data_IF_658194071356
#
_entry.id   IF_658194071356
#
_cell.length_a   1.000
_cell.length_b   1.000
_cell.length_c   1.000
_cell.angle_alpha   90.00
_cell.angle_beta   90.00
_cell.angle_gamma   90.00
#
_symmetry.space_group_name_H-M   'P 1'
#
loop_
_entity.id
_entity.type
_entity.pdbx_description
1 polymer ?
#
# COMPACT_ATOMS: atom_id res chain seq x y z
N UNK A 1 -17.95 -3.67 2.03
CA UNK A 1 -17.50 -2.55 1.60
C UNK A 1 -16.44 -1.95 3.03
N UNK A 2 -15.41 -1.54 2.43
CA UNK A 2 -14.22 -1.58 3.55
C UNK A 2 -14.07 -0.02 3.63
N UNK A 3 -13.49 0.20 4.58
CA UNK A 3 -13.57 1.84 5.82
C UNK A 3 -11.68 1.55 5.98
N UNK A 4 -11.31 2.72 6.14
CA UNK A 4 -10.12 3.16 6.58
C UNK A 4 -10.00 3.23 8.27
N UNK A 5 -9.10 2.76 8.59
CA UNK A 5 -8.82 2.59 10.10
C UNK A 5 -7.20 2.94 10.23
N UNK A 6 -6.70 3.78 11.13
CA UNK A 6 -6.07 4.14 11.84
C UNK A 6 -5.59 3.17 12.75
N UNK A 7 -4.46 2.57 12.60
CA UNK A 7 -4.36 1.60 13.48
C UNK A 7 -3.59 2.28 15.12
N UNK A 8 -4.05 1.50 15.86
CA UNK A 8 -3.13 1.62 17.40
C UNK A 8 -1.91 1.32 16.88
N UNK A 9 -0.72 1.62 18.24
CA UNK A 9 0.40 0.31 18.44
C UNK A 9 -0.10 -0.92 19.04
N UNK A 10 -1.34 -1.66 19.35
CA UNK A 10 -1.70 -2.44 19.77
C UNK A 10 -2.12 -3.45 18.27
N UNK A 11 -2.45 -2.72 17.47
CA UNK A 11 -2.86 -3.36 16.44
C UNK A 11 -1.96 -3.79 14.94
N UNK A 12 -0.53 -3.27 15.14
CA UNK A 12 0.41 -3.69 14.57
C UNK A 12 0.55 -5.14 14.08
N UNK A 13 0.38 -6.04 15.21
CA UNK A 13 0.27 -7.37 14.95
C UNK A 13 -0.57 -7.80 13.85
N UNK A 14 -1.25 -7.55 13.03
CA UNK A 14 -1.72 -7.39 11.44
C UNK A 14 -0.85 -7.08 10.31
N UNK A 15 0.16 -6.02 10.68
CA UNK A 15 0.88 -5.71 9.57
C UNK A 15 2.04 -6.59 9.83
N UNK A 16 2.42 -7.41 10.76
CA UNK A 16 3.46 -7.92 11.07
C UNK A 16 3.19 -9.63 10.69
N UNK A 17 1.58 -10.01 10.50
CA UNK A 17 0.77 -10.77 10.33
C UNK A 17 0.83 -11.17 8.60
N UNK A 18 0.59 -9.83 8.26
CA UNK A 18 1.11 -9.79 6.40
C UNK A 18 2.34 -10.05 6.07
N UNK A 19 3.18 -9.30 6.41
CA UNK A 19 4.35 -9.05 5.97
C UNK A 19 5.34 -10.48 6.32
N UNK A 20 5.03 -11.23 7.37
CA UNK A 20 5.47 -12.47 7.33
C UNK A 20 4.99 -14.03 6.74
N UNK A 21 3.42 -13.73 5.89
CA UNK A 21 3.14 -14.89 5.22
C UNK A 21 3.50 -14.45 3.58
N UNK A 22 4.39 -15.81 3.02
CA UNK A 22 4.76 -15.54 2.02
C UNK A 22 3.73 -15.36 0.63
N UNK A 23 2.57 -16.06 1.02
CA UNK A 23 1.42 -15.77 0.11
C UNK A 23 1.52 -13.74 -0.38
N UNK A 24 0.92 -13.66 1.06
CA UNK A 24 0.78 -12.08 0.54
C UNK A 24 2.02 -11.51 0.34
N UNK A 25 3.23 -11.69 0.95
CA UNK A 25 4.67 -11.16 -0.03
C UNK A 25 5.23 -11.77 -1.16
N UNK A 26 4.14 -12.84 -2.05
CA UNK A 26 4.93 -13.43 -3.04
C UNK A 26 5.31 -11.99 -4.17
N UNK A 27 4.63 -11.04 -3.95
CA UNK A 27 5.03 -9.58 -5.19
C UNK A 27 6.55 -9.06 -4.63
N UNK A 28 6.92 -8.94 -3.84
CA UNK A 28 7.92 -8.91 -2.88
C UNK A 28 9.52 -9.73 -3.39
N UNK A 29 9.51 -10.74 -3.98
CA UNK A 29 10.17 -11.83 -4.00
C UNK A 29 11.74 -11.21 -4.46
N UNK A 30 11.62 -10.40 -5.24
CA UNK A 30 12.77 -9.97 -5.88
C UNK A 30 13.40 -8.72 -4.88
N UNK A 31 12.64 -8.97 -4.00
CA UNK A 31 13.88 -8.14 -2.52
C UNK A 31 13.56 -8.73 -1.22
N UNK A 32 13.57 -10.52 -1.49
CA UNK A 32 13.47 -10.84 -0.24
C UNK A 32 12.15 -11.98 0.11
N UNK A 33 11.00 -11.36 -0.10
CA UNK A 33 9.89 -11.78 -0.10
C UNK A 33 9.23 -11.23 1.15
N UNK A 34 9.07 -11.97 2.34
CA UNK A 34 8.52 -12.03 3.21
C UNK A 34 9.71 -10.74 3.90
N UNK A 35 8.92 -10.17 5.19
CA UNK A 35 9.63 -8.73 6.05
C UNK A 35 9.82 -9.34 7.37
N UNK A 36 10.45 -9.04 8.74
CA UNK A 36 10.51 -9.27 9.86
C UNK A 36 10.16 -8.11 10.16
N UNK A 37 8.73 -8.06 11.19
CA UNK A 37 8.84 -6.70 11.85
C UNK A 37 8.14 -7.15 12.98
N UNK A 38 9.59 -7.07 14.19
CA UNK A 38 9.21 -7.47 16.08
C UNK A 38 8.90 -6.51 16.17
N UNK A 39 8.11 -7.07 17.21
CA UNK A 39 7.29 -5.73 18.34
C UNK A 39 8.73 -4.43 18.59
N UNK A 40 10.10 -4.89 18.94
CA UNK A 40 10.91 -4.05 19.11
C UNK A 40 10.87 -2.80 18.00
N UNK A 41 10.78 -2.92 17.16
CA UNK A 41 10.62 -1.99 15.82
C UNK A 41 9.00 -0.90 15.54
N UNK A 42 8.08 -1.81 16.43
CA UNK A 42 7.22 -1.19 16.32
C UNK A 42 6.70 0.74 16.50
N UNK A 43 7.28 0.55 17.61
CA UNK A 43 7.47 2.09 17.85
C UNK A 43 8.13 3.48 17.12
N UNK A 44 9.32 3.16 16.91
CA UNK A 44 9.86 3.55 15.23
C UNK A 44 9.11 3.80 14.84
N UNK A 45 8.61 2.93 13.49
CA UNK A 45 7.79 2.52 12.76
C UNK A 45 6.63 3.46 12.91
N UNK A 46 5.57 3.35 13.56
CA UNK A 46 4.44 3.98 14.05
C UNK A 46 4.79 5.35 14.17
N UNK A 47 5.71 5.78 14.66
CA UNK A 47 6.43 7.28 14.97
C UNK A 47 6.64 8.04 13.59
N UNK A 48 7.19 7.21 12.64
CA UNK A 48 7.57 7.55 11.55
C UNK A 48 6.55 7.53 10.50
N UNK A 49 5.58 6.82 10.30
CA UNK A 49 4.69 6.68 9.55
C UNK A 49 2.94 7.16 10.26
N UNK A 50 2.52 7.02 11.71
CA UNK A 50 1.33 7.60 11.78
C UNK A 50 1.52 8.63 12.89
N UNK A 51 2.06 8.56 13.57
CA UNK A 51 2.58 9.54 14.94
C UNK A 51 2.89 10.84 14.10
N UNK A 52 3.84 11.16 12.85
CA UNK A 52 4.58 12.11 12.90
C UNK A 52 4.78 12.06 11.37
N UNK A 53 4.08 12.02 10.39
CA UNK A 53 3.84 11.40 8.96
C UNK A 53 4.34 12.97 8.26
N UNK A 54 4.68 13.78 8.54
CA UNK A 54 4.78 15.23 8.03
C UNK A 54 4.60 15.53 6.81
N UNK A 55 3.22 15.31 6.42
CA UNK A 55 2.60 15.17 5.54
C UNK A 55 3.55 14.87 4.16
N UNK A 56 4.19 13.87 4.34
CA UNK A 56 5.44 12.76 2.78
C UNK A 56 4.60 11.76 3.40
N UNK A 57 3.44 10.78 4.34
CA UNK A 57 3.09 9.75 4.61
C UNK A 57 1.91 9.50 4.62
N UNK A 58 1.22 8.33 4.48
CA UNK A 58 0.07 8.32 4.87
C UNK A 58 -0.57 6.74 5.07
N UNK A 59 -0.93 5.98 5.76
CA UNK A 59 -1.10 4.75 6.03
C UNK A 59 -2.26 4.56 6.96
N UNK A 60 -2.97 3.45 6.68
CA UNK A 60 -4.11 3.23 6.93
C UNK A 60 -4.22 1.87 6.52
N UNK A 61 -5.03 0.97 7.75
CA UNK A 61 -5.56 -0.09 7.23
C UNK A 61 -6.78 -0.06 6.82
N UNK A 62 -7.08 -1.45 5.65
CA UNK A 62 -8.43 -2.06 4.99
C UNK A 62 -9.14 -2.91 6.12
N UNK A 63 -10.26 -2.54 6.38
CA UNK A 63 -11.64 -2.89 7.29
C UNK A 63 -12.62 -3.05 6.68
N UNK A 64 -13.38 -4.33 6.73
CA UNK A 64 -13.80 -5.24 6.79
C UNK A 64 -15.16 -4.76 7.16
N UNK A 65 -16.23 -5.06 6.95
CA UNK A 65 -17.89 -4.89 7.38
C UNK A 65 -18.27 -5.54 8.81
N UNK A 66 -17.53 -6.77 8.94
CA UNK A 66 -17.22 -7.89 9.71
C UNK A 66 -15.90 -7.71 10.65
N UNK A 67 -15.33 -6.64 11.12
CA UNK A 67 -14.30 -5.90 11.96
C UNK A 67 -13.02 -6.59 11.50
N UNK A 68 -12.72 -7.48 10.50
CA UNK A 68 -11.57 -7.96 10.49
C UNK A 68 -10.55 -6.67 9.74
N UNK A 69 -9.38 -6.94 9.72
CA UNK A 69 -8.36 -6.32 9.01
C UNK A 69 -8.28 -6.96 7.74
N UNK A 70 -8.26 -6.36 6.60
CA UNK A 70 -8.14 -7.22 5.08
C UNK A 70 -6.83 -6.98 4.48
N UNK A 71 -6.38 -5.28 4.92
CA UNK A 71 -4.83 -5.53 4.34
C UNK A 71 -4.39 -3.78 4.60
N UNK A 72 -3.90 -3.20 3.93
CA UNK A 72 -2.84 -1.72 3.79
C UNK A 72 -2.94 -0.67 2.95
N UNK A 73 -3.08 0.16 3.24
CA UNK A 73 -2.99 1.03 1.97
C UNK A 73 -2.09 1.98 2.63
N UNK A 74 -1.07 2.86 2.13
CA UNK A 74 -0.04 3.62 2.15
C UNK A 74 0.33 4.49 0.90
N UNK A 75 0.70 5.61 1.55
CA UNK A 75 1.53 6.17 0.29
C UNK A 75 2.61 7.15 0.75
N UNK A 76 3.92 7.44 0.23
CA UNK A 76 4.97 8.17 0.50
C UNK A 76 5.47 8.97 -0.43
N UNK A 77 6.24 10.23 0.04
CA UNK A 77 7.35 10.78 -0.75
C UNK A 77 8.22 9.74 -1.17
N UNK A 78 8.15 10.19 -2.38
CA UNK A 78 9.58 9.18 -3.22
C UNK A 78 10.47 10.42 -3.82
N UNK A 79 11.61 11.06 -3.79
CA UNK A 79 12.33 11.95 -4.10
C UNK A 79 13.10 11.29 -5.73
N UNK A 80 12.62 10.13 -5.49
CA UNK A 80 13.58 9.30 -7.09
C UNK A 80 12.42 9.65 -8.06
N UNK A 81 11.49 9.92 -7.64
CA UNK A 81 10.20 9.59 -8.66
C UNK A 81 9.32 11.10 -8.82
N UNK A 82 10.15 12.14 -8.12
CA UNK A 82 9.69 13.17 -7.64
C UNK A 82 8.17 13.72 -7.12
N UNK A 83 7.71 12.36 -6.21
CA UNK A 83 6.23 12.35 -6.01
C UNK A 83 5.88 11.56 -4.76
N UNK A 84 4.67 11.23 -4.74
CA UNK A 84 4.14 10.44 -3.72
C UNK A 84 4.15 8.87 -4.52
N UNK A 85 4.69 7.87 -3.68
CA UNK A 85 4.31 6.47 -4.66
C UNK A 85 3.37 5.57 -3.37
N UNK A 86 2.84 5.05 -4.18
CA UNK A 86 1.32 4.33 -3.34
C UNK A 86 1.98 2.74 -3.66
N UNK A 87 1.38 2.47 -2.07
CA UNK A 87 1.11 0.99 -1.27
C UNK A 87 0.33 0.46 -1.23
N UNK A 88 -0.21 -0.61 -2.05
CA UNK A 88 -1.78 -1.50 -1.99
C UNK A 88 -1.11 -2.34 -1.37
N UNK A 89 -1.53 -3.57 -0.40
CA UNK A 89 -1.41 -5.04 0.06
C UNK A 89 -2.60 -5.76 0.35
N UNK A 90 -2.96 -6.60 0.21
CA UNK A 90 -4.38 -7.01 0.72
C UNK A 90 -3.43 -8.75 1.31
N UNK A 91 -4.12 -8.89 2.37
CA UNK A 91 -3.71 -10.12 3.27
C UNK A 91 -4.11 -11.22 2.19
N UNK A 92 -3.38 -12.32 2.01
CA UNK A 92 -4.09 -13.52 0.90
C UNK A 92 -5.31 -13.90 0.98
N UNK A 93 -5.74 -14.23 2.17
CA UNK A 93 -6.72 -14.73 2.68
C UNK A 93 -8.34 -14.32 2.15
N UNK A 94 -8.08 -12.80 2.16
CA UNK A 94 -8.83 -11.83 1.28
C UNK A 94 -9.25 -11.48 -0.01
N UNK A 95 -8.15 -12.37 -0.55
CA UNK A 95 -7.85 -11.33 -1.97
C UNK A 95 -8.96 -12.32 -3.29
N UNK A 96 -8.75 -11.62 -4.15
CA UNK A 96 -10.29 -12.45 -5.41
C UNK A 96 -11.50 -11.67 -5.28
N UNK A 97 -11.68 -10.84 -4.17
CA UNK A 97 -12.58 -10.19 -3.65
C UNK A 97 -13.12 -8.79 -3.99
N UNK A 98 -12.53 -8.37 -4.66
CA UNK A 98 -12.16 -6.43 -5.15
C UNK A 98 -11.61 -5.66 -4.26
N UNK A 99 -11.08 -6.17 -3.12
CA UNK A 99 -10.63 -5.62 -1.54
C UNK A 99 -9.61 -4.69 -2.32
N UNK A 100 -8.72 -5.47 -3.32
CA UNK A 100 -7.18 -4.37 -4.06
C UNK A 100 -7.92 -3.18 -4.33
N UNK A 101 -8.76 -3.63 -5.66
CA UNK A 101 -9.36 -2.67 -6.49
C UNK A 101 -10.45 -1.17 -5.31
N UNK A 102 -11.26 -1.82 -4.34
CA UNK A 102 -11.34 -0.49 -3.53
C UNK A 102 -10.75 -0.40 -2.44
N UNK A 103 -9.33 -0.45 -2.24
CA UNK A 103 -8.41 -0.23 -1.21
C UNK A 103 -7.71 0.72 -2.53
N UNK A 104 -7.31 0.58 -3.63
CA UNK A 104 -7.14 1.40 -4.29
C UNK A 104 -7.59 2.93 -4.53
N UNK A 105 -9.32 2.29 -4.59
CA UNK A 105 -10.25 3.65 -4.78
C UNK A 105 -10.06 4.66 -3.67
N UNK A 106 -10.04 4.28 -2.14
CA UNK A 106 -10.01 4.59 -1.19
C UNK A 106 -8.55 5.46 -0.91
N UNK A 107 -7.74 4.72 -1.26
CA UNK A 107 -6.10 5.61 -1.28
C UNK A 107 -5.74 6.69 -1.88
N UNK A 108 -6.73 6.41 -3.19
CA UNK A 108 -6.98 8.05 -4.17
C UNK A 108 -7.89 8.96 -4.12
N UNK A 109 -8.73 8.82 -3.10
CA UNK A 109 -9.78 9.62 -2.31
C UNK A 109 -9.15 10.44 -1.45
N UNK A 110 -8.17 9.29 -0.30
CA UNK A 110 -7.40 10.19 0.50
C UNK A 110 -6.34 10.99 0.26
N UNK A 111 -5.90 10.51 -0.44
CA UNK A 111 -4.74 11.21 -1.18
C UNK A 111 -4.62 12.92 -2.01
N UNK A 112 -6.33 12.42 -2.98
CA UNK A 112 -6.53 14.08 -3.20
C UNK A 112 -7.18 14.62 -1.98
N UNK A 113 -7.95 14.61 -1.01
CA UNK A 113 -8.21 15.18 0.01
C UNK A 113 -6.94 15.79 0.86
N UNK A 114 -5.24 14.78 0.90
CA UNK A 114 -4.75 15.70 1.33
C UNK A 114 -3.86 16.27 0.69
N UNK A 115 -4.47 16.98 -0.50
CA UNK A 115 -3.64 17.94 -1.65
C UNK A 115 -2.87 16.95 -2.05
N UNK A 116 -2.65 15.83 -2.37
CA UNK A 116 -1.70 15.25 -3.21
C UNK A 116 -2.73 14.86 -4.75
N UNK A 117 -2.11 15.64 -5.64
CA UNK A 117 -2.16 15.85 -7.08
C UNK A 117 -2.01 14.79 -8.06
N UNK A 118 -1.11 13.76 -7.84
CA UNK A 118 -0.35 12.63 -8.35
C UNK A 118 -0.07 11.63 -7.06
N UNK A 119 -0.39 10.39 -7.95
CA UNK A 119 0.50 9.03 -7.32
C UNK A 119 0.99 8.06 -8.44
N UNK A 120 1.90 7.63 -7.94
CA UNK A 120 2.94 7.21 -8.73
C UNK A 120 2.92 5.53 -8.07
N UNK A 121 3.05 4.75 -9.11
CA UNK A 121 3.85 3.20 -8.79
C UNK A 121 4.65 2.62 -9.15
N UNK A 122 5.73 2.29 -8.31
CA UNK A 122 7.02 1.99 -8.98
C UNK A 122 6.84 0.14 -8.98
N UNK A 123 6.28 -0.42 -9.72
CA UNK A 123 5.85 -1.99 -9.59
C UNK A 123 7.22 -2.68 -10.74
N UNK A 124 7.32 -3.90 -10.30
CA UNK A 124 7.63 -5.04 -11.05
C UNK A 124 6.81 -5.35 -12.43
N UNK A 125 7.43 -5.72 -13.41
CA UNK A 125 6.99 -5.32 -14.71
C UNK A 125 6.06 -7.18 -15.03
N UNK A 126 6.42 -8.09 -14.25
CA UNK A 126 6.35 -9.16 -13.90
C UNK A 126 4.89 -9.51 -12.55
N UNK A 127 4.53 -8.13 -11.79
CA UNK A 127 3.68 -7.97 -10.94
C UNK A 127 2.15 -8.29 -11.55
N UNK A 128 1.06 -9.10 -11.14
CA UNK A 128 0.04 -8.95 -11.57
C UNK A 128 -0.89 -7.85 -11.31
N UNK A 129 -0.46 -7.14 -9.88
CA UNK A 129 -1.81 -6.13 -9.94
C UNK A 129 -1.42 -5.03 -10.89
N UNK A 130 -0.55 -5.07 -11.70
CA UNK A 130 -0.43 -3.81 -12.87
C UNK A 130 -1.75 -3.67 -13.40
N UNK A 131 -2.36 -5.19 -13.88
CA UNK A 131 -3.50 -4.95 -14.29
C UNK A 131 -4.75 -3.84 -13.67
N UNK A 132 -4.77 -4.01 -12.23
CA UNK A 132 -5.50 -3.70 -11.50
C UNK A 132 -5.57 -1.95 -11.29
N UNK A 133 -3.64 -1.41 -11.03
CA UNK A 133 -3.91 -0.46 -11.39
C UNK A 133 -4.16 0.50 -12.92
N UNK A 134 -3.90 -0.10 -14.09
CA UNK A 134 -4.25 0.60 -15.27
C UNK A 134 -5.86 0.16 -15.21
N UNK A 135 -6.82 -0.38 -14.78
CA UNK A 135 -8.29 -0.37 -14.66
C UNK A 135 -8.45 0.54 -13.71
N UNK A 136 -8.13 1.26 -13.05
CA UNK A 136 -8.42 1.80 -12.31
C UNK A 136 -7.88 3.59 -12.56
N UNK A 137 -7.48 3.53 -13.46
CA UNK A 137 -7.16 4.84 -14.24
C UNK A 137 -5.55 5.30 -13.93
N UNK A 138 -4.70 4.61 -13.96
CA UNK A 138 -3.18 4.66 -13.62
C UNK A 138 -2.81 4.37 -15.13
N UNK A 139 -1.83 4.88 -15.79
CA UNK A 139 -1.30 4.94 -16.95
C UNK A 139 -0.03 4.84 -16.78
N UNK A 140 1.16 4.27 -17.98
CA UNK A 140 2.67 3.73 -17.75
C UNK A 140 3.06 4.95 -18.11
N UNK A 141 3.71 5.49 -17.12
CA UNK A 141 5.02 6.56 -17.97
C UNK A 141 5.69 6.10 -18.18
N UNK A 142 7.01 4.92 -17.60
CA UNK A 142 7.93 4.52 -17.95
C UNK A 142 8.19 3.34 -17.95
N UNK A 143 9.46 2.33 -18.60
CA UNK A 143 9.27 1.45 -18.35
C UNK A 143 10.97 0.73 -18.57
N UNK A 144 11.09 -0.36 -17.35
CA UNK A 144 12.51 -0.85 -18.14
C UNK A 144 12.14 -2.49 -17.99
N UNK A 145 13.50 -3.16 -18.56
CA UNK A 145 13.08 -4.63 -18.45
C UNK A 145 12.52 -5.11 -16.89
N UNK A 146 12.96 -4.56 -15.80
CA UNK A 146 12.82 -5.40 -14.87
C UNK A 146 11.34 -4.50 -13.76
N UNK A 147 11.20 -3.00 -14.10
CA UNK A 147 9.71 -2.63 -13.71
C UNK A 147 9.44 -1.51 -14.57
N UNK A 148 8.09 -0.78 -13.86
CA UNK A 148 7.01 -0.42 -14.73
C UNK A 148 6.87 0.80 -13.51
N UNK A 149 6.54 2.10 -14.49
CA UNK A 149 6.40 3.52 -13.33
C UNK A 149 4.76 3.77 -13.53
N UNK A 150 3.97 3.09 -13.09
CA UNK A 150 2.45 4.07 -13.20
C UNK A 150 2.15 5.12 -12.40
N UNK A 151 1.23 5.75 -13.23
CA UNK A 151 0.81 7.21 -12.67
C UNK A 151 -0.48 7.69 -12.75
N UNK A 152 -1.00 8.47 -11.54
CA UNK A 152 -2.92 8.68 -12.18
C UNK A 152 -2.74 10.19 -11.17
N UNK A 153 -3.58 11.07 -12.07
CA UNK A 153 -3.45 12.06 -11.46
C UNK A 153 -5.12 12.13 -11.24
N UNK A 154 -5.06 12.57 -9.82
CA UNK A 154 -5.87 12.68 -8.89
C UNK A 154 -7.03 14.19 -9.06
#
# INVERSE_FOLDING_TARGET
MLSLYLPEKKDLWFRRAMLADAQTMAYNRAWGGVIAFPEEDWADWYAYWIACPEGKRFYRYLKAESGDFVGEIAYHFDASLGGFAADVIVFAPYRGRGSGAEGLELLCAAAKENGVSVLYDDIAADNPAIALFLSRGFVEESRTADKIILRINL
#
